data_IF_196348006021
#
_entry.id   IF_196348006021
#
_cell.length_a   1.000
_cell.length_b   1.000
_cell.length_c   1.000
_cell.angle_alpha   90.00
_cell.angle_beta   90.00
_cell.angle_gamma   90.00
#
_symmetry.space_group_name_H-M   'P 1'
#
loop_
_entity.id
_entity.type
_entity.pdbx_description
1 polymer ?
#
# COMPACT_ATOMS: atom_id res chain seq x y z
N UNK A 1 6.43 61.69 -6.93
CA UNK A 1 5.90 61.49 -8.50
C UNK A 1 5.14 60.00 -8.42
N UNK A 2 3.87 59.98 -8.41
CA UNK A 2 3.35 58.89 -8.23
C UNK A 2 2.90 58.28 -9.57
N UNK A 3 3.09 56.48 -9.70
CA UNK A 3 2.30 55.83 -11.28
C UNK A 3 1.52 54.80 -10.51
N UNK A 4 0.12 55.33 -10.58
CA UNK A 4 -0.75 54.48 -10.77
C UNK A 4 -0.81 53.10 -11.77
N UNK A 5 -0.88 51.82 -11.63
CA UNK A 5 -1.15 50.81 -12.88
C UNK A 5 -2.51 50.02 -12.58
N UNK A 6 -3.62 50.18 -12.93
CA UNK A 6 -5.11 49.82 -12.61
C UNK A 6 -4.96 48.22 -13.15
N UNK A 7 -5.92 47.67 -12.70
CA UNK A 7 -6.33 46.21 -12.89
C UNK A 7 -7.11 45.33 -14.39
N UNK A 8 -7.21 44.89 -14.45
CA UNK A 8 -8.54 44.34 -14.33
C UNK A 8 -8.67 42.63 -14.06
N UNK A 9 -9.75 42.55 -13.39
CA UNK A 9 -10.26 41.32 -12.46
C UNK A 9 -10.85 40.45 -13.87
N UNK A 10 -10.80 39.13 -14.01
CA UNK A 10 -11.14 37.91 -14.92
C UNK A 10 -12.13 37.48 -13.96
N UNK A 11 -13.92 37.50 -14.69
CA UNK A 11 -14.85 37.09 -13.68
C UNK A 11 -15.37 36.25 -14.86
N UNK A 12 -15.40 35.02 -14.87
CA UNK A 12 -16.29 34.32 -15.54
C UNK A 12 -17.02 32.92 -14.88
N UNK A 13 -18.53 33.41 -14.57
CA UNK A 13 -19.54 32.62 -14.87
C UNK A 13 -19.75 31.07 -14.62
N UNK A 14 -20.23 30.89 -13.34
CA UNK A 14 -21.23 29.58 -13.24
C UNK A 14 -22.56 29.33 -14.27
N UNK A 15 -22.06 28.54 -14.86
CA UNK A 15 -23.48 27.84 -15.50
C UNK A 15 -24.28 26.93 -14.77
N UNK A 16 -24.99 26.96 -14.06
CA UNK A 16 -25.76 26.17 -14.26
C UNK A 16 -27.30 25.72 -15.05
N UNK A 17 -27.22 24.18 -15.59
CA UNK A 17 -28.01 24.01 -16.60
C UNK A 17 -29.20 23.31 -15.77
N UNK A 18 -30.07 23.41 -15.62
CA UNK A 18 -31.48 23.04 -15.10
C UNK A 18 -32.08 22.58 -16.17
N UNK A 19 -32.58 21.45 -16.49
CA UNK A 19 -33.14 20.91 -17.61
C UNK A 19 -34.44 20.86 -16.93
N UNK A 20 -35.34 21.47 -17.38
CA UNK A 20 -36.81 20.95 -17.25
C UNK A 20 -37.52 19.76 -17.95
N UNK A 21 -38.40 19.70 -17.22
CA UNK A 21 -38.72 18.17 -17.70
C UNK A 21 -40.39 18.92 -18.98
N UNK A 22 -40.30 18.82 -19.62
CA UNK A 22 -41.45 18.61 -20.62
C UNK A 22 -41.85 17.15 -21.71
N UNK A 23 -43.27 16.62 -20.92
CA UNK A 23 -43.79 16.15 -21.52
C UNK A 23 -44.82 16.93 -22.37
N UNK A 24 -45.47 16.82 -23.31
CA UNK A 24 -46.18 15.47 -24.21
C UNK A 24 -46.27 15.09 -25.65
N UNK A 25 -46.65 13.64 -25.48
CA UNK A 25 -47.54 13.53 -26.92
C UNK A 25 -48.20 11.96 -27.04
N UNK A 26 -49.37 11.91 -27.26
CA UNK A 26 -49.74 10.29 -27.62
C UNK A 26 -49.90 10.25 -28.98
N UNK A 27 -49.14 8.80 -29.90
CA UNK A 27 -49.76 8.00 -30.51
C UNK A 27 -49.32 6.77 -30.79
N UNK A 28 -50.33 5.91 -30.82
CA UNK A 28 -50.66 4.74 -31.44
C UNK A 28 -50.17 3.38 -32.39
N UNK A 29 -49.98 2.11 -31.61
CA UNK A 29 -50.34 1.15 -32.57
C UNK A 29 -49.16 0.41 -33.14
N UNK A 30 -48.27 -0.74 -33.25
CA UNK A 30 -48.64 -1.90 -33.36
C UNK A 30 -47.78 -3.00 -32.77
N UNK A 31 -47.87 -3.95 -32.15
CA UNK A 31 -47.35 -5.40 -31.91
C UNK A 31 -46.79 -6.10 -32.85
N UNK A 32 -44.95 -6.86 -32.22
CA UNK A 32 -44.32 -8.09 -33.16
C UNK A 32 -43.39 -8.41 -31.96
N UNK A 33 -43.54 -9.52 -31.59
CA UNK A 33 -43.10 -9.81 -30.75
C UNK A 33 -41.00 -10.44 -31.83
N UNK A 34 -40.67 -10.06 -31.56
CA UNK A 34 -39.13 -10.57 -31.29
C UNK A 34 -38.27 -10.40 -29.89
N UNK A 35 -38.32 -11.44 -29.45
CA UNK A 35 -37.52 -12.38 -28.04
C UNK A 35 -36.08 -12.24 -28.05
N UNK A 36 -34.85 -11.92 -28.04
CA UNK A 36 -33.88 -12.67 -27.23
C UNK A 36 -33.07 -12.26 -26.82
N UNK A 37 -32.84 -12.79 -25.66
CA UNK A 37 -31.45 -12.59 -24.66
C UNK A 37 -31.34 -11.31 -24.10
N UNK A 38 -31.63 -11.32 -22.67
CA UNK A 38 -30.78 -10.85 -21.47
C UNK A 38 -29.07 -11.21 -21.62
N UNK A 39 -28.04 -10.19 -21.47
CA UNK A 39 -26.97 -10.46 -20.86
C UNK A 39 -26.99 -9.01 -19.96
N UNK A 40 -27.32 -8.88 -19.02
CA UNK A 40 -26.74 -7.79 -17.96
C UNK A 40 -25.70 -9.08 -17.54
N UNK A 41 -24.47 -9.04 -17.99
CA UNK A 41 -23.42 -9.09 -16.56
C UNK A 41 -23.22 -8.03 -15.86
N UNK A 42 -24.07 -8.00 -14.82
CA UNK A 42 -24.04 -7.45 -13.24
C UNK A 42 -22.43 -8.01 -12.95
N UNK A 43 -21.29 -7.37 -12.90
CA UNK A 43 -19.96 -7.74 -11.88
C UNK A 43 -20.64 -7.39 -11.17
N UNK A 44 -21.63 -7.99 -10.28
CA UNK A 44 -21.12 -8.24 -8.50
C UNK A 44 -20.14 -8.34 -7.93
N UNK A 45 -18.91 -7.48 -7.78
CA UNK A 45 -18.20 -7.55 -7.01
C UNK A 45 -18.63 -8.00 -5.80
N UNK A 46 -18.83 -8.95 -5.00
CA UNK A 46 -18.99 -9.31 -3.67
C UNK A 46 -17.85 -9.65 -2.84
N UNK A 47 -17.36 -8.71 -2.03
CA UNK A 47 -15.95 -8.83 -1.57
C UNK A 47 -15.64 -8.05 -0.47
N UNK A 48 -16.42 -7.10 -0.03
CA UNK A 48 -16.34 -6.44 1.26
C UNK A 48 -16.96 -6.12 2.58
N UNK A 49 -16.97 -7.26 3.10
CA UNK A 49 -17.67 -6.80 4.75
C UNK A 49 -17.20 -6.09 5.42
N UNK A 50 -17.16 -4.72 5.05
CA UNK A 50 -16.91 -3.55 5.69
C UNK A 50 -17.10 -4.18 7.28
N UNK A 51 -15.57 -4.54 7.89
CA UNK A 51 -15.56 -4.60 9.41
C UNK A 51 -15.32 -3.35 9.70
N UNK A 52 -16.44 -2.51 10.32
CA UNK A 52 -16.95 -1.94 11.18
C UNK A 52 -15.93 -1.45 12.20
N UNK A 53 -14.03 -0.44 11.66
CA UNK A 53 -14.29 -0.40 13.21
C UNK A 53 -13.01 -1.05 13.37
N UNK A 54 -12.34 -2.33 12.80
CA UNK A 54 -11.57 -3.72 13.36
C UNK A 54 -10.56 -3.44 12.59
N UNK A 55 -9.12 -3.61 12.73
CA UNK A 55 -8.24 -3.75 11.73
C UNK A 55 -8.28 -4.90 11.42
N UNK A 56 -8.43 -5.15 10.12
CA UNK A 56 -7.90 -6.50 9.49
C UNK A 56 -6.82 -6.38 8.69
N UNK A 57 -6.19 -7.93 9.01
CA UNK A 57 -5.27 -8.19 7.67
C UNK A 57 -4.92 -8.62 6.43
N UNK A 58 -4.54 -7.34 5.35
CA UNK A 58 -4.73 -7.96 4.15
C UNK A 58 -3.10 -7.96 3.65
N UNK A 59 -3.36 -9.08 2.64
CA UNK A 59 -2.35 -9.15 1.22
C UNK A 59 -1.98 -7.81 0.65
N UNK A 60 -0.71 -7.30 0.92
CA UNK A 60 -0.33 -6.28 -0.39
C UNK A 60 -0.13 -5.92 -1.57
N UNK A 61 -1.24 -5.38 -2.13
CA UNK A 61 -1.13 -5.44 -3.66
C UNK A 61 -0.50 -3.97 -4.03
N UNK A 62 -0.07 -4.07 -5.79
CA UNK A 62 0.37 -3.31 -6.70
C UNK A 62 -0.46 -1.95 -6.15
N UNK A 63 -1.67 -1.77 -5.94
CA UNK A 63 -2.56 -0.51 -5.81
C UNK A 63 -2.39 0.01 -4.56
N UNK A 64 -2.09 -0.94 -3.47
CA UNK A 64 -1.31 -0.79 -1.73
C UNK A 64 -0.38 0.17 -2.26
N UNK A 65 0.71 -0.42 -2.95
CA UNK A 65 1.83 0.23 -2.87
C UNK A 65 1.90 1.90 -3.47
N UNK A 66 0.77 1.83 -4.69
CA UNK A 66 0.58 3.19 -5.66
C UNK A 66 0.01 3.80 -4.20
N UNK A 67 -0.91 3.49 -3.53
CA UNK A 67 -1.51 4.11 -2.62
C UNK A 67 -0.58 4.62 -1.56
N UNK A 68 0.19 3.76 -1.18
CA UNK A 68 0.94 4.15 -0.12
C UNK A 68 1.86 5.62 -0.63
N UNK A 69 2.80 5.14 -1.79
CA UNK A 69 3.55 6.21 -2.29
C UNK A 69 2.71 7.28 -2.46
N UNK A 70 1.94 7.48 -3.39
CA UNK A 70 0.61 8.25 -3.23
C UNK A 70 1.25 9.68 -2.10
N UNK A 71 0.17 8.79 -0.86
CA UNK A 71 0.31 9.35 -0.09
C UNK A 71 1.53 9.66 0.49
N UNK A 72 2.81 9.11 0.44
CA UNK A 72 3.99 9.79 1.37
C UNK A 72 4.77 10.67 0.11
N UNK A 73 4.47 10.15 -0.68
CA UNK A 73 5.61 11.21 -1.79
C UNK A 73 5.35 12.66 -1.96
N UNK A 74 4.04 13.02 -0.99
CA UNK A 74 3.74 14.41 -1.56
C UNK A 74 3.87 15.01 0.41
N UNK A 75 4.53 16.05 0.35
CA UNK A 75 4.69 16.43 1.74
C UNK A 75 2.74 17.36 2.11
N UNK A 76 2.37 17.80 0.89
CA UNK A 76 0.61 18.39 1.19
C UNK A 76 -0.02 17.07 1.58
N UNK A 77 0.33 15.80 1.11
CA UNK A 77 -0.48 14.51 1.74
C UNK A 77 -0.05 13.93 3.19
N UNK A 78 -0.03 15.18 3.92
CA UNK A 78 0.88 14.40 5.49
C UNK A 78 -0.07 15.03 6.65
N UNK A 79 -0.61 15.06 7.04
CA UNK A 79 -1.62 15.87 7.91
C UNK A 79 -0.77 16.91 9.04
N UNK A 80 -1.04 17.98 9.42
CA UNK A 80 -0.93 18.77 10.36
C UNK A 80 0.31 18.63 11.34
N UNK A 81 -0.47 17.85 11.93
CA UNK A 81 0.59 16.97 13.24
C UNK A 81 1.15 15.77 12.98
N UNK A 82 1.64 15.68 11.80
CA UNK A 82 3.00 14.21 11.46
C UNK A 82 3.92 15.24 10.91
N UNK A 83 4.71 15.15 11.88
CA UNK A 83 6.30 15.86 12.00
C UNK A 83 7.19 14.64 11.51
N UNK A 84 7.21 13.65 11.00
CA UNK A 84 8.10 12.34 10.46
C UNK A 84 7.85 12.24 9.30
N UNK A 85 8.62 12.62 8.49
CA UNK A 85 8.94 12.38 7.01
C UNK A 85 9.78 10.98 6.58
N UNK A 86 9.03 10.15 5.28
CA UNK A 86 9.41 8.75 5.32
C UNK A 86 9.88 8.41 3.76
N UNK A 87 11.15 8.37 3.40
CA UNK A 87 11.21 7.50 2.26
C UNK A 87 11.29 6.29 2.70
N UNK A 88 10.37 5.14 1.87
CA UNK A 88 9.48 4.16 1.61
C UNK A 88 10.51 2.77 0.72
N UNK A 89 11.24 2.04 1.40
CA UNK A 89 12.43 0.70 0.78
C UNK A 89 11.32 -0.57 0.18
N UNK A 90 10.59 -0.79 1.61
CA UNK A 90 9.41 -1.91 1.18
C UNK A 90 8.76 -1.66 2.01
N UNK A 91 7.70 -2.43 1.71
CA UNK A 91 6.27 -2.71 2.41
C UNK A 91 6.48 -4.16 2.64
N UNK A 92 5.96 -4.24 3.93
CA UNK A 92 6.33 -5.62 4.86
C UNK A 92 4.92 -6.15 5.51
N UNK A 93 3.63 -5.21 5.66
CA UNK A 93 2.57 -5.85 5.78
C UNK A 93 1.42 -4.70 5.70
N UNK A 94 -0.13 -5.07 5.79
CA UNK A 94 -1.00 -4.01 5.35
C UNK A 94 -2.27 -4.71 6.40
N UNK A 95 -2.53 -3.62 7.50
CA UNK A 95 -4.09 -3.73 7.35
C UNK A 95 -4.69 -2.83 7.13
N UNK A 96 -5.92 -3.13 7.16
CA UNK A 96 -7.47 -2.41 6.73
C UNK A 96 -8.46 -1.82 7.66
N UNK A 97 -8.82 -1.55 7.82
CA UNK A 97 -10.07 -0.61 8.34
C UNK A 97 -10.98 0.01 7.58
N UNK A 98 -12.09 0.06 7.58
CA UNK A 98 -13.42 0.93 7.32
C UNK A 98 -13.77 1.49 8.57
N UNK A 99 -14.02 2.61 8.69
CA UNK A 99 -14.18 3.19 9.59
C UNK A 99 -14.59 4.65 9.25
N UNK A 100 -16.00 4.93 9.37
CA UNK A 100 -16.71 6.54 9.38
C UNK A 100 -16.87 6.92 7.51
N UNK A 101 -17.03 5.95 6.95
CA UNK A 101 -16.87 5.73 5.63
C UNK A 101 -15.89 6.26 4.95
N UNK A 102 -14.30 5.93 5.65
CA UNK A 102 -13.28 6.17 5.67
C UNK A 102 -12.56 4.76 5.30
N UNK A 103 -11.77 4.58 4.22
CA UNK A 103 -10.53 3.68 4.43
C UNK A 103 -9.22 4.10 4.99
N UNK A 104 -8.98 3.34 5.73
CA UNK A 104 -7.42 3.81 6.90
C UNK A 104 -6.82 2.37 6.28
N UNK A 105 -5.82 2.75 6.05
CA UNK A 105 -4.32 1.87 5.76
C UNK A 105 -3.87 1.99 6.95
N UNK A 106 -2.85 0.50 7.51
CA UNK A 106 -1.82 0.77 8.08
C UNK A 106 -0.78 -0.24 7.49
N UNK A 107 0.01 0.60 6.92
CA UNK A 107 1.22 -0.09 6.06
C UNK A 107 2.48 -0.40 7.82
N UNK A 108 2.53 -1.71 7.57
CA UNK A 108 4.14 -1.73 8.11
C UNK A 108 5.46 -2.04 7.02
N UNK A 109 6.04 -1.08 7.19
CA UNK A 109 7.07 -0.79 5.80
C UNK A 109 8.34 -0.69 6.49
N UNK A 110 9.58 -0.93 5.98
CA UNK A 110 10.95 -0.64 5.84
C UNK A 110 11.52 0.88 5.02
N UNK A 111 11.79 1.33 5.83
CA UNK A 111 12.01 2.81 5.42
C UNK A 111 12.70 3.93 6.03
N UNK A 112 12.89 5.24 5.78
CA UNK A 112 14.33 5.88 6.27
C UNK A 112 13.45 6.96 6.84
N UNK A 113 13.37 7.72 8.25
CA UNK A 113 13.20 9.11 8.28
C UNK A 113 14.03 10.09 7.10
N UNK A 114 13.15 10.50 6.37
CA UNK A 114 13.71 11.37 5.59
C UNK A 114 13.26 13.02 5.73
N UNK A 115 14.24 13.81 5.22
CA UNK A 115 13.25 15.27 4.97
C UNK A 115 12.46 15.38 4.16
N UNK A 116 11.65 16.89 3.89
CA UNK A 116 10.46 16.80 3.21
C UNK A 116 11.25 16.78 1.78
N UNK A 117 12.13 16.70 1.40
CA UNK A 117 12.43 17.22 0.12
C UNK A 117 12.64 14.97 -0.73
N UNK A 118 12.81 14.82 0.17
CA UNK A 118 13.37 12.75 0.54
C UNK A 118 12.53 11.60 0.51
N UNK A 119 10.99 12.50 0.66
CA UNK A 119 10.01 11.58 0.86
C UNK A 119 9.64 10.95 -0.40
N UNK A 120 8.60 9.88 -0.28
CA UNK A 120 8.41 8.81 -1.31
C UNK A 120 9.49 7.73 -1.27
N UNK A 121 10.03 7.52 -2.27
CA UNK A 121 10.52 6.38 -2.72
C UNK A 121 11.86 6.00 -2.01
N UNK A 122 12.77 5.76 -1.35
CA UNK A 122 14.38 5.53 -1.14
C UNK A 122 14.89 4.89 -2.41
N UNK A 123 16.10 5.60 -2.68
CA UNK A 123 16.93 4.95 -3.22
C UNK A 123 17.68 3.60 -2.29
N UNK A 124 18.38 3.13 -3.24
CA UNK A 124 18.63 1.90 -3.15
C UNK A 124 19.52 1.96 -1.53
N UNK A 125 19.37 1.87 -0.53
CA UNK A 125 19.85 2.26 0.47
C UNK A 125 20.02 1.56 2.24
N UNK A 126 20.44 0.27 1.52
CA UNK A 126 20.05 -1.38 2.71
C UNK A 126 21.18 -0.50 3.64
N UNK A 127 22.08 -0.01 3.76
CA UNK A 127 22.95 0.86 5.34
C UNK A 127 22.49 2.03 6.16
N UNK A 128 21.83 2.82 5.92
CA UNK A 128 22.12 4.13 5.66
C UNK A 128 21.46 3.86 7.73
N UNK A 129 22.23 4.97 8.32
CA UNK A 129 21.61 4.93 10.11
C UNK A 129 20.65 6.20 9.74
N UNK A 130 19.61 5.19 10.41
CA UNK A 130 18.27 5.89 10.71
C UNK A 130 16.99 4.98 9.98
N UNK A 131 17.56 4.30 8.99
CA UNK A 131 16.43 3.35 8.42
C UNK A 131 15.76 2.32 9.45
N UNK A 132 14.69 2.02 9.64
CA UNK A 132 14.24 0.77 10.44
C UNK A 132 13.04 0.12 9.66
N UNK A 133 12.34 -0.17 10.69
CA UNK A 133 10.69 -0.28 10.57
C UNK A 133 9.67 1.07 11.12
N UNK A 134 8.77 1.18 10.04
CA UNK A 134 7.60 2.01 11.01
C UNK A 134 6.24 1.24 10.63
N UNK A 135 5.18 1.90 10.76
CA UNK A 135 3.65 1.40 10.70
C UNK A 135 3.38 3.17 10.37
N UNK A 136 3.02 3.27 8.77
CA UNK A 136 2.24 4.34 8.49
C UNK A 136 0.39 4.77 8.18
N UNK A 137 0.30 4.82 8.61
CA UNK A 137 -1.66 5.42 8.21
C UNK A 137 -1.63 6.35 7.56
N UNK A 138 -2.32 5.76 6.48
CA UNK A 138 -2.57 6.13 5.27
C UNK A 138 -4.60 6.36 5.31
N UNK A 139 -4.82 7.32 5.27
CA UNK A 139 -6.82 7.47 4.89
C UNK A 139 -7.17 7.96 3.48
N UNK A 140 -8.20 6.98 2.85
CA UNK A 140 -8.43 7.62 1.72
C UNK A 140 -10.29 7.57 2.05
N UNK A 141 -10.37 8.80 1.65
CA UNK A 141 -11.86 8.99 1.86
C UNK A 141 -12.94 9.24 0.45
N UNK A 142 -14.13 8.77 0.80
CA UNK A 142 -14.82 7.91 -1.00
C UNK A 142 -14.45 8.97 -1.64
N UNK A 143 -14.89 9.97 -1.58
CA UNK A 143 -14.38 11.66 -2.66
C UNK A 143 -13.04 12.03 -2.71
N UNK A 144 -12.06 11.33 -1.89
CA UNK A 144 -11.02 11.86 -2.02
C UNK A 144 -10.25 11.22 -2.87
N UNK A 145 -9.69 11.79 -4.10
CA UNK A 145 -8.86 11.27 -5.05
C UNK A 145 -7.21 11.41 -4.38
N UNK A 146 -6.77 11.88 -3.41
CA UNK A 146 -5.66 11.65 -2.80
C UNK A 146 -5.37 10.80 -1.63
N UNK A 147 -5.07 10.32 -0.97
CA UNK A 147 -4.44 9.22 0.34
C UNK A 147 -3.99 10.84 1.04
N UNK A 148 -4.21 10.69 2.49
CA UNK A 148 -3.49 11.18 3.59
C UNK A 148 -3.06 10.55 4.69
N UNK A 149 -1.70 10.60 4.56
CA UNK A 149 -0.66 10.17 5.49
C UNK A 149 -1.06 10.73 7.10
N UNK A 150 -1.70 9.78 8.04
CA UNK A 150 -1.92 10.61 8.99
C UNK A 150 -1.15 10.05 10.66
N UNK A 151 -0.70 9.77 10.13
CA UNK A 151 0.54 8.93 11.57
C UNK A 151 1.12 8.24 11.00
N UNK A 152 2.64 8.56 11.53
CA UNK A 152 4.04 7.24 11.25
C UNK A 152 4.90 7.21 11.94
N UNK A 153 5.08 6.04 12.71
CA UNK A 153 4.96 5.92 13.64
C UNK A 153 6.58 4.68 13.91
N UNK A 154 7.82 4.53 14.59
CA UNK A 154 8.80 3.89 14.02
C UNK A 154 8.64 2.56 14.98
N UNK A 155 8.44 1.14 14.22
CA UNK A 155 8.21 0.28 15.46
C UNK A 155 9.53 0.16 15.79
N UNK A 156 9.33 0.24 16.99
CA UNK A 156 10.69 -0.37 17.82
C UNK A 156 10.32 -1.95 18.22
N UNK A 157 11.56 -2.69 17.42
CA UNK A 157 11.49 -4.26 17.69
C UNK A 157 12.12 -4.33 18.95
N UNK A 158 11.54 -4.28 20.32
CA UNK A 158 11.93 -5.29 21.15
C UNK A 158 12.63 -6.43 20.96
N UNK A 159 13.61 -6.44 21.26
CA UNK A 159 14.78 -7.68 20.74
C UNK A 159 14.54 -9.21 21.25
N UNK A 160 13.34 -9.20 21.76
CA UNK A 160 12.33 -10.56 22.73
C UNK A 160 11.24 -10.97 22.35
N UNK A 161 11.41 -11.64 21.00
CA UNK A 161 10.55 -12.78 20.21
C UNK A 161 10.64 -13.10 19.51
N UNK A 162 11.74 -14.34 19.48
CA UNK A 162 12.40 -15.56 18.85
C UNK A 162 12.40 -16.23 19.28
N UNK A 163 11.51 -16.85 20.34
CA UNK A 163 10.92 -18.34 21.23
C UNK A 163 9.76 -18.54 22.00
N UNK A 164 8.96 -18.65 20.61
CA UNK A 164 7.50 -19.35 20.53
C UNK A 164 7.17 -19.57 19.25
N UNK A 165 7.67 -20.35 18.17
CA UNK A 165 6.55 -21.42 17.59
C UNK A 165 7.18 -22.76 16.45
N UNK A 166 7.54 -23.15 17.71
CA UNK A 166 7.94 -24.75 17.28
C UNK A 166 7.56 -25.73 18.34
N UNK A 167 6.47 -25.68 18.52
CA UNK A 167 5.83 -27.28 19.33
C UNK A 167 4.07 -26.86 19.10
N UNK A 168 3.42 -27.83 18.23
CA UNK A 168 2.70 -28.54 18.24
C UNK A 168 2.33 -29.68 16.86
N UNK A 169 3.21 -30.30 16.54
CA UNK A 169 2.62 -31.78 16.36
C UNK A 169 3.16 -32.88 16.37
N UNK A 170 3.28 -33.30 17.00
CA UNK A 170 3.55 -35.21 17.35
C UNK A 170 2.90 -36.07 17.32
N UNK A 171 2.77 -36.86 16.46
CA UNK A 171 2.97 -38.42 16.10
C UNK A 171 3.11 -38.47 15.01
N UNK A 172 4.10 -39.80 14.86
CA UNK A 172 4.13 -41.17 15.17
C UNK A 172 3.57 -41.85 13.93
N UNK A 173 3.91 -42.48 12.81
CA UNK A 173 4.93 -43.86 13.50
C UNK A 173 6.05 -44.52 12.36
N UNK A 174 7.14 -45.21 12.84
CA UNK A 174 8.04 -45.91 12.24
C UNK A 174 7.81 -46.90 11.73
N UNK A 175 8.62 -47.34 10.71
CA UNK A 175 9.52 -48.38 10.98
C UNK A 175 11.25 -48.88 10.72
N UNK A 176 11.55 -49.22 11.25
CA UNK A 176 13.58 -49.66 11.24
C UNK A 176 13.81 -50.30 10.45
N UNK A 177 14.83 -49.76 9.60
CA UNK A 177 16.14 -50.86 9.12
C UNK A 177 17.13 -49.68 9.18
N UNK A 178 18.19 -49.59 10.13
CA UNK A 178 19.36 -50.52 10.45
C UNK A 178 20.02 -50.92 9.27
N UNK A 179 21.02 -50.50 9.17
CA UNK A 179 22.54 -51.25 9.01
C UNK A 179 23.63 -49.94 8.49
N UNK A 180 24.45 -49.67 9.78
CA UNK A 180 25.76 -49.37 9.93
C UNK A 180 26.73 -49.85 9.14
N UNK A 181 28.32 -49.67 9.21
CA UNK A 181 29.13 -48.34 8.44
C UNK A 181 30.46 -48.49 7.91
N UNK A 182 31.09 -47.55 7.38
CA UNK A 182 32.49 -47.18 7.39
C UNK A 182 32.96 -45.32 6.50
N UNK A 183 33.63 -44.77 7.30
CA UNK A 183 34.94 -44.71 7.30
C UNK A 183 35.27 -43.79 6.15
N UNK A 184 36.72 -43.27 6.53
CA UNK A 184 37.67 -42.93 5.75
C UNK A 184 37.37 -41.64 4.01
N UNK A 185 38.52 -41.45 4.13
CA UNK A 185 39.07 -40.52 4.40
C UNK A 185 40.18 -39.69 3.42
N UNK A 186 40.69 -38.60 3.98
CA UNK A 186 41.66 -37.64 2.83
C UNK A 186 41.73 -36.76 2.07
N UNK A 187 42.04 -34.72 2.46
CA UNK A 187 43.56 -34.56 1.88
C UNK A 187 43.31 -34.19 0.51
N UNK A 188 43.19 -32.77 -0.01
CA UNK A 188 44.82 -31.89 0.21
C UNK A 188 44.20 -30.47 -0.52
N UNK A 189 44.51 -29.42 0.53
CA UNK A 189 46.11 -28.79 0.65
C UNK A 189 46.65 -29.03 -1.34
N UNK A 190 46.91 -27.37 -1.90
CA UNK A 190 47.78 -27.14 -3.20
C UNK A 190 47.03 -25.69 -2.85
N UNK A 191 48.02 -24.57 -2.82
CA UNK A 191 49.25 -23.55 -2.72
C UNK A 191 50.62 -23.78 -3.75
N UNK A 192 49.67 -22.37 -4.38
CA UNK A 192 51.02 -21.49 -5.26
C UNK A 192 50.36 -20.05 -5.29
N UNK A 193 51.24 -18.93 -4.54
CA UNK A 193 52.43 -18.40 -5.08
C UNK A 193 53.05 -17.97 -5.88
N UNK A 194 53.48 -16.59 -6.21
CA UNK A 194 54.65 -16.32 -7.51
C UNK A 194 53.77 -15.69 -8.55
N UNK A 195 54.40 -14.44 -8.97
CA UNK A 195 55.12 -13.83 -8.77
C UNK A 195 54.57 -12.17 -9.37
N UNK A 196 55.14 -10.57 -9.12
CA UNK A 196 55.71 -9.58 -10.09
C UNK A 196 55.70 -9.68 -11.54
N UNK A 197 55.50 -8.27 -11.49
CA UNK A 197 56.25 -7.38 -12.47
C UNK A 197 55.97 -5.84 -12.48
N UNK A 198 56.60 -5.11 -12.11
CA UNK A 198 57.21 -3.48 -12.58
C UNK A 198 55.96 -2.84 -13.00
#
# INVERSE_FOLDING_TARGET
>A
MWANVSSPQHRFHSRIYSVTTKSPFQASIMPSMLAIASSLLLLTVSGAQASTGVWSKANVTEADHTLLLAGVGDVNNYASDVTTFLCVFKVDSLKIQVASGKTNYNFGVTGCNAGEEFVGRCPNLTSFAGCGSYNVVVSKGPKSATPKVTSIKKHMSTKKQAAKKQSSKKQESTPKQEFTPKQESTTKQESTEQQILK
#
